data_IF_072342304856
#
_entry.id   IF_072342304856
#
_cell.length_a   1.000
_cell.length_b   1.000
_cell.length_c   1.000
_cell.angle_alpha   90.00
_cell.angle_beta   90.00
_cell.angle_gamma   90.00
#
_symmetry.space_group_name_H-M   'P 1'
#
loop_
_entity.id
_entity.type
_entity.pdbx_description
1 polymer ?
#
# COMPACT_ATOMS: atom_id res chain seq x y z
N UNK A 1 -43.58 4.26 22.53
CA UNK A 1 -42.38 3.61 23.28
C UNK A 1 -41.69 2.31 22.23
N UNK A 2 -42.01 1.59 21.29
CA UNK A 2 -41.01 0.91 20.83
C UNK A 2 -40.08 1.11 19.94
N UNK A 3 -39.90 2.33 19.70
CA UNK A 3 -39.11 3.18 19.13
C UNK A 3 -37.44 3.65 20.23
N UNK A 4 -38.05 4.15 20.83
CA UNK A 4 -37.38 4.30 22.19
C UNK A 4 -36.58 3.21 22.84
N UNK A 5 -37.21 2.16 23.06
CA UNK A 5 -36.58 0.98 23.18
C UNK A 5 -35.52 0.68 22.77
N UNK A 6 -36.17 0.85 21.22
CA UNK A 6 -35.13 -0.19 20.55
C UNK A 6 -33.74 0.66 20.13
N UNK A 7 -33.80 2.52 20.25
CA UNK A 7 -32.52 3.36 20.05
C UNK A 7 -31.85 3.11 21.79
N UNK A 8 -32.39 2.78 22.99
CA UNK A 8 -31.71 2.30 24.17
C UNK A 8 -31.25 0.78 23.62
N UNK A 9 -31.58 -0.22 23.31
CA UNK A 9 -31.26 -1.48 22.64
C UNK A 9 -29.47 -1.17 22.30
N UNK A 10 -29.87 -0.40 21.24
CA UNK A 10 -28.63 -0.65 20.19
C UNK A 10 -27.51 0.56 21.03
N UNK A 11 -27.74 1.62 21.52
CA UNK A 11 -27.06 1.99 22.31
C UNK A 11 -26.12 0.83 23.15
N UNK A 12 -26.42 0.53 24.06
CA UNK A 12 -25.90 -0.60 25.21
C UNK A 12 -24.88 -2.15 24.43
N UNK A 13 -25.83 -2.12 22.74
CA UNK A 13 -24.90 -3.10 22.38
C UNK A 13 -23.75 -2.27 21.84
N UNK A 14 -23.68 -1.11 20.81
CA UNK A 14 -22.58 -0.25 21.00
C UNK A 14 -21.54 0.11 22.49
N UNK A 15 -22.35 0.27 22.79
CA UNK A 15 -21.56 0.27 24.71
C UNK A 15 -20.61 -1.19 25.06
N UNK A 16 -21.61 -1.96 24.65
CA UNK A 16 -20.89 -3.49 25.02
C UNK A 16 -19.45 -3.58 23.93
N UNK A 17 -19.57 -3.58 23.24
CA UNK A 17 -18.81 -3.34 22.07
C UNK A 17 -17.58 -2.15 21.85
N UNK A 18 -17.85 -1.10 22.30
CA UNK A 18 -16.98 0.29 22.75
C UNK A 18 -16.02 -0.75 23.75
N UNK A 19 -16.47 -1.03 24.82
CA UNK A 19 -15.41 -1.64 25.83
C UNK A 19 -14.71 -2.94 25.62
N UNK A 20 -14.67 -3.46 24.18
CA UNK A 20 -14.43 -4.72 24.05
C UNK A 20 -13.10 -4.46 22.94
N UNK A 21 -12.83 -2.76 22.33
CA UNK A 21 -12.21 -1.99 21.15
C UNK A 21 -12.47 -2.88 20.05
N UNK A 22 -13.88 -3.10 19.92
CA UNK A 22 -15.07 -3.73 18.64
C UNK A 22 -15.54 -2.05 18.30
N UNK A 23 -14.46 -1.58 17.93
CA UNK A 23 -14.75 0.18 17.55
C UNK A 23 -15.91 0.22 15.85
N UNK A 24 -15.84 -0.60 15.08
CA UNK A 24 -16.34 -0.75 13.91
C UNK A 24 -17.64 -1.41 14.38
N UNK A 25 -18.02 -2.35 15.13
CA UNK A 25 -19.45 -2.85 15.42
C UNK A 25 -20.17 -1.81 16.31
N UNK A 26 -18.94 -1.50 17.08
CA UNK A 26 -19.93 -0.07 18.09
C UNK A 26 -20.34 1.00 16.79
N UNK A 27 -19.47 1.49 15.93
CA UNK A 27 -19.96 2.70 15.20
C UNK A 27 -21.03 1.86 14.14
N UNK A 28 -21.34 0.82 14.22
CA UNK A 28 -22.23 -0.12 13.32
C UNK A 28 -23.65 -0.17 14.37
N UNK A 29 -23.52 -0.60 15.27
CA UNK A 29 -24.81 -0.47 16.51
C UNK A 29 -25.14 1.51 17.00
N UNK A 30 -24.42 2.28 17.26
CA UNK A 30 -24.85 3.32 17.39
C UNK A 30 -25.32 4.10 16.72
N UNK A 31 -24.74 4.16 15.28
CA UNK A 31 -25.64 4.65 14.17
C UNK A 31 -27.01 3.88 14.02
N UNK A 32 -27.01 2.52 14.49
CA UNK A 32 -28.71 2.29 13.87
C UNK A 32 -29.37 2.89 15.40
N UNK A 33 -28.98 2.96 16.33
CA UNK A 33 -29.09 3.72 17.67
C UNK A 33 -30.37 4.94 17.46
N UNK A 34 -29.16 5.46 16.64
CA UNK A 34 -29.36 7.13 15.94
C UNK A 34 -30.38 7.00 14.76
N UNK A 35 -30.60 5.75 13.92
CA UNK A 35 -31.30 5.66 13.24
C UNK A 35 -33.14 6.27 13.83
N UNK A 36 -33.24 4.86 14.44
CA UNK A 36 -34.44 5.06 15.69
C UNK A 36 -34.80 6.41 16.49
N UNK A 37 -33.73 6.60 17.22
CA UNK A 37 -33.66 8.01 17.71
C UNK A 37 -32.65 9.12 17.44
N UNK A 38 -32.85 10.13 16.66
CA UNK A 38 -31.67 10.61 16.49
C UNK A 38 -31.88 11.74 17.27
N UNK A 39 -32.46 12.15 18.04
CA UNK A 39 -32.22 12.65 19.79
C UNK A 39 -31.49 12.21 20.89
N UNK A 40 -31.01 10.92 20.43
CA UNK A 40 -30.29 10.31 21.37
C UNK A 40 -28.62 10.85 21.31
N UNK A 41 -28.81 11.75 22.86
CA UNK A 41 -27.58 12.62 23.25
C UNK A 41 -26.61 11.56 23.56
N UNK A 42 -27.19 10.29 24.61
CA UNK A 42 -26.03 10.11 24.84
C UNK A 42 -25.25 8.71 23.52
N UNK A 43 -26.19 7.94 22.52
CA UNK A 43 -25.87 7.50 21.51
C UNK A 43 -24.69 8.51 20.49
N UNK A 44 -25.02 9.33 20.59
CA UNK A 44 -24.24 10.56 19.73
C UNK A 44 -22.72 10.87 20.63
N UNK A 45 -23.01 10.89 21.87
CA UNK A 45 -21.99 11.54 22.83
C UNK A 45 -20.78 10.32 22.52
N UNK A 46 -21.18 8.81 22.56
CA UNK A 46 -20.87 7.84 22.69
C UNK A 46 -20.17 7.47 21.21
N UNK A 47 -20.56 7.70 20.22
CA UNK A 47 -19.98 7.79 18.59
C UNK A 47 -19.27 8.94 18.69
N UNK A 48 -19.41 10.26 18.86
CA UNK A 48 -17.78 10.88 18.66
C UNK A 48 -16.99 9.79 19.17
N UNK A 49 -17.35 9.67 20.72
CA UNK A 49 -16.20 9.07 21.57
C UNK A 49 -15.32 7.81 20.92
N UNK A 50 -16.24 7.21 20.59
CA UNK A 50 -16.01 5.90 19.37
C UNK A 50 -14.71 6.29 18.05
N UNK A 51 -15.08 7.12 17.18
CA UNK A 51 -14.43 7.91 16.05
C UNK A 51 -13.28 8.50 16.87
N UNK A 52 -13.43 9.30 17.65
CA UNK A 52 -12.12 10.03 18.45
C UNK A 52 -11.14 9.09 18.86
N UNK A 53 -11.48 7.69 19.36
CA UNK A 53 -10.89 6.68 19.93
C UNK A 53 -10.04 5.85 18.67
N UNK A 54 -10.57 5.76 17.30
CA UNK A 54 -10.34 5.00 16.29
C UNK A 54 -9.49 5.92 15.03
N UNK A 55 -9.47 7.33 15.68
CA UNK A 55 -8.71 8.47 15.06
C UNK A 55 -9.31 9.34 14.02
N UNK A 56 -10.28 8.99 14.15
CA UNK A 56 -11.99 9.68 13.01
C UNK A 56 -12.29 10.96 13.63
N UNK A 57 -11.32 11.78 13.94
CA UNK A 57 -11.26 12.89 15.14
C UNK A 57 -12.52 14.06 13.95
N UNK A 58 -12.64 13.94 12.68
CA UNK A 58 -13.69 15.32 12.30
C UNK A 58 -14.99 14.20 12.27
N UNK A 59 -14.77 13.51 12.52
CA UNK A 59 -16.21 12.48 12.69
C UNK A 59 -16.82 12.63 14.13
N UNK A 60 -15.67 12.13 14.97
CA UNK A 60 -15.76 12.68 15.77
C UNK A 60 -16.47 14.50 16.67
N UNK A 61 -15.96 14.93 15.76
CA UNK A 61 -16.29 16.86 16.32
C UNK A 61 -17.90 16.84 15.69
N UNK A 62 -17.96 16.59 14.17
CA UNK A 62 -19.00 16.07 13.88
C UNK A 62 -20.32 15.74 14.75
N UNK A 63 -20.35 14.77 15.35
CA UNK A 63 -21.29 14.02 16.39
C UNK A 63 -21.01 14.85 17.60
N UNK A 64 -20.31 15.25 18.35
CA UNK A 64 -20.33 16.01 19.61
C UNK A 64 -21.05 17.29 19.13
N UNK A 65 -20.48 18.30 17.87
CA UNK A 65 -21.56 19.29 17.59
C UNK A 65 -22.97 19.17 17.46
N UNK A 66 -23.12 18.66 16.49
CA UNK A 66 -24.37 17.71 16.66
C UNK A 66 -25.60 17.17 18.31
N UNK A 67 -24.67 16.43 18.49
CA UNK A 67 -25.08 16.49 20.46
C UNK A 67 -25.18 17.80 20.98
N UNK A 68 -24.49 18.70 21.18
CA UNK A 68 -24.51 19.95 21.28
C UNK A 68 -25.75 20.92 21.10
N UNK A 69 -26.12 20.54 19.56
CA UNK A 69 -27.40 21.40 19.07
C UNK A 69 -28.71 20.89 19.53
N UNK A 70 -28.57 19.79 19.89
CA UNK A 70 -29.80 18.67 20.49
C UNK A 70 -29.79 18.77 22.15
N UNK A 71 -28.53 19.18 22.28
CA UNK A 71 -28.93 19.76 24.23
C UNK A 71 -27.31 20.60 24.21
N UNK A 72 -27.83 21.73 24.56
CA UNK A 72 -26.70 22.71 24.53
C UNK A 72 -25.66 22.60 26.04
N UNK A 73 -26.64 22.51 27.59
CA UNK A 73 -26.54 22.68 28.59
C UNK A 73 -26.43 20.96 28.82
N UNK A 74 -25.60 20.85 30.01
CA UNK A 74 -25.22 19.62 31.05
C UNK A 74 -25.04 18.42 29.79
N UNK A 75 -24.00 18.72 28.83
CA UNK A 75 -23.95 17.72 27.64
C UNK A 75 -22.44 17.15 27.71
N UNK A 76 -22.10 16.28 27.99
CA UNK A 76 -20.42 16.27 28.22
C UNK A 76 -19.73 16.49 26.54
N UNK A 77 -20.67 16.50 25.17
CA UNK A 77 -19.90 17.07 24.03
C UNK A 77 -19.17 18.27 24.06
N UNK A 78 -19.72 19.06 25.03
CA UNK A 78 -19.08 20.33 25.67
C UNK A 78 -17.85 20.39 25.75
N UNK A 79 -17.24 19.05 26.40
CA UNK A 79 -16.00 18.81 27.17
C UNK A 79 -15.14 18.37 26.39
N UNK A 80 -15.74 17.50 25.19
CA UNK A 80 -14.66 17.16 24.41
C UNK A 80 -14.48 17.62 22.85
N UNK A 81 -15.38 18.56 23.20
CA UNK A 81 -14.79 19.01 21.86
C UNK A 81 -13.94 20.29 22.51
N UNK A 82 -14.48 21.09 23.81
CA UNK A 82 -13.58 21.86 24.52
C UNK A 82 -11.72 21.57 24.33
N UNK A 83 -11.74 20.09 24.68
CA UNK A 83 -10.52 19.14 25.27
C UNK A 83 -9.88 19.38 23.63
N UNK A 84 -10.37 18.81 22.75
CA UNK A 84 -9.92 18.39 21.24
C UNK A 84 -9.14 20.37 20.95
N UNK A 85 -9.77 20.79 21.33
CA UNK A 85 -9.30 22.87 20.75
C UNK A 85 -8.61 23.42 21.56
N UNK A 86 -8.17 22.61 23.37
CA UNK A 86 -7.92 23.69 24.28
C UNK A 86 -6.63 23.15 24.43
N UNK A 87 -6.35 21.49 23.84
CA UNK A 87 -4.81 21.18 24.21
C UNK A 87 -4.08 21.22 22.68
N UNK A 88 -2.60 22.29 24.11
CA UNK A 88 -1.68 22.68 22.68
C UNK A 88 -1.43 21.66 21.48
N UNK A 89 -1.65 22.30 20.42
CA UNK A 89 -0.76 21.37 19.29
C UNK A 89 -1.60 20.00 18.78
N UNK A 90 -2.47 20.01 19.82
CA UNK A 90 -3.37 18.72 19.09
C UNK A 90 -4.49 18.82 18.31
N UNK A 91 -4.77 19.36 18.24
CA UNK A 91 -5.48 20.10 17.02
C UNK A 91 -5.01 20.09 15.77
N UNK A 92 -2.92 20.38 15.76
CA UNK A 92 -2.49 20.73 14.44
C UNK A 92 -1.90 19.20 14.65
N UNK A 93 -1.44 18.91 15.27
CA UNK A 93 -0.87 17.60 15.09
C UNK A 93 -2.27 16.73 14.21
N UNK A 94 -3.36 16.62 14.34
CA UNK A 94 -3.86 15.91 14.04
C UNK A 94 -4.45 16.23 12.39
N UNK A 95 -4.51 17.43 12.07
CA UNK A 95 -4.25 18.34 10.68
C UNK A 95 -3.50 18.17 10.36
N UNK A 96 -1.90 17.64 10.74
CA UNK A 96 -0.81 17.84 9.93
C UNK A 96 -0.58 15.46 9.91
N UNK A 97 -1.09 14.71 10.75
CA UNK A 97 -1.01 13.46 10.58
C UNK A 97 -2.50 13.40 9.32
N UNK A 98 -3.16 14.22 8.67
CA UNK A 98 -4.18 14.22 8.15
C UNK A 98 -4.11 14.42 7.09
N UNK A 99 -3.33 15.54 6.83
CA UNK A 99 -2.38 16.03 5.81
C UNK A 99 -1.26 15.32 5.06
N UNK A 100 -0.43 14.74 6.05
CA UNK A 100 0.53 13.15 5.67
C UNK A 100 -0.14 12.33 5.19
N UNK A 101 -1.30 11.84 5.60
CA UNK A 101 -1.92 10.43 5.02
C UNK A 101 -2.65 11.18 3.61
N UNK A 102 -3.48 11.59 3.24
CA UNK A 102 -3.75 12.11 2.08
C UNK A 102 -2.32 12.54 1.12
N UNK A 103 -1.82 13.41 1.31
CA UNK A 103 -0.22 13.42 0.43
C UNK A 103 0.64 11.56 0.49
N UNK A 104 0.27 11.03 1.43
CA UNK A 104 1.02 8.98 1.12
C UNK A 104 0.21 8.64 0.06
N UNK A 105 -1.57 8.68 0.45
CA UNK A 105 -1.82 8.46 -1.05
C UNK A 105 -1.44 8.93 -2.17
N UNK A 106 -1.61 9.94 -2.28
CA UNK A 106 -0.68 10.83 -4.23
C UNK A 106 0.37 9.98 -4.11
N UNK A 107 1.70 10.06 -3.50
CA UNK A 107 2.56 9.35 -3.58
C UNK A 107 1.93 7.98 -4.17
N UNK A 108 1.74 6.83 -3.66
CA UNK A 108 1.21 5.63 -3.46
C UNK A 108 0.45 5.76 -4.89
N UNK A 109 -0.26 6.64 -5.34
CA UNK A 109 -0.63 6.54 -7.09
C UNK A 109 0.10 6.73 -8.17
N UNK A 110 1.78 7.09 -7.61
CA UNK A 110 2.33 7.45 -8.21
C UNK A 110 3.59 6.40 -8.65
N UNK A 111 3.30 5.51 -7.91
CA UNK A 111 4.24 4.45 -7.50
C UNK A 111 5.51 4.73 -6.83
N UNK A 112 5.25 5.85 -5.68
CA UNK A 112 6.36 6.78 -5.15
C UNK A 112 5.83 5.84 -3.66
N UNK A 113 6.17 4.42 -3.23
CA UNK A 113 5.78 3.80 -1.59
C UNK A 113 6.44 4.46 -0.81
N UNK A 114 7.98 4.77 -0.92
CA UNK A 114 8.99 4.92 0.20
C UNK A 114 8.54 6.44 0.75
N UNK A 115 7.74 7.58 -0.45
CA UNK A 115 7.74 8.45 0.04
C UNK A 115 6.38 8.59 0.92
N UNK A 116 5.53 7.81 0.33
CA UNK A 116 4.18 6.93 1.06
C UNK A 116 4.60 6.72 2.14
N UNK A 117 5.29 5.58 2.60
CA UNK A 117 5.92 4.76 3.67
C UNK A 117 5.98 6.23 4.56
N UNK A 118 7.09 6.67 4.30
CA UNK A 118 7.86 7.83 5.12
C UNK A 118 7.11 8.95 5.71
N UNK A 119 5.92 9.48 4.88
CA UNK A 119 4.83 9.92 5.26
C UNK A 119 3.94 9.39 6.38
N UNK A 120 3.40 8.34 6.31
CA UNK A 120 2.48 7.60 7.13
C UNK A 120 3.33 7.63 8.10
N UNK A 121 4.73 7.13 8.32
CA UNK A 121 5.50 6.86 9.81
C UNK A 121 5.45 7.95 10.58
N UNK A 122 5.64 9.14 9.77
CA UNK A 122 5.20 10.46 10.77
C UNK A 122 3.72 11.07 10.87
N UNK A 123 2.53 10.62 10.17
CA UNK A 123 1.26 10.78 10.24
C UNK A 123 0.62 10.05 11.72
N UNK A 124 1.90 8.37 11.83
CA UNK A 124 1.22 7.74 12.88
C UNK A 124 1.90 8.09 14.10
N UNK A 125 2.96 8.76 14.01
CA UNK A 125 3.43 9.35 14.80
C UNK A 125 3.14 10.12 15.45
N UNK A 126 2.88 10.92 14.97
CA UNK A 126 1.96 12.41 15.12
C UNK A 126 0.21 12.55 15.79
N UNK A 127 -0.53 11.51 15.12
CA UNK A 127 -1.57 10.71 15.83
C UNK A 127 -1.99 9.52 15.64
N UNK A 128 -1.37 8.52 17.04
CA UNK A 128 -1.20 7.42 16.81
C UNK A 128 -2.22 6.85 16.92
N UNK A 129 -3.42 7.21 17.10
CA UNK A 129 -4.84 6.28 17.01
C UNK A 129 -5.26 6.59 15.72
N UNK A 130 -5.13 6.99 14.37
CA UNK A 130 -5.28 7.05 13.01
C UNK A 130 -4.68 5.77 12.76
N UNK A 131 -6.03 4.90 13.13
CA UNK A 131 -6.45 3.25 11.96
C UNK A 131 -6.51 3.41 10.23
N UNK A 132 -6.90 3.75 9.99
CA UNK A 132 -6.65 4.51 8.43
C UNK A 132 -4.95 5.01 8.13
N UNK A 133 -4.38 5.38 8.49
CA UNK A 133 -2.82 5.20 8.15
C UNK A 133 -2.23 4.18 8.57
N UNK A 134 -2.44 3.55 9.70
CA UNK A 134 -1.99 2.09 9.52
C UNK A 134 -2.40 1.30 8.89
N UNK A 135 -3.11 1.05 8.23
CA UNK A 135 -3.59 0.11 7.21
C UNK A 135 -3.07 0.29 5.95
N UNK A 136 -3.29 1.78 5.63
CA UNK A 136 -2.67 1.86 4.40
C UNK A 136 -0.84 2.21 4.24
N UNK A 137 -0.18 1.96 5.79
CA UNK A 137 1.43 2.03 6.04
C UNK A 137 1.27 0.39 5.85
N UNK A 138 0.04 -0.47 6.26
CA UNK A 138 1.14 -2.25 6.38
C UNK A 138 0.37 -2.31 4.85
N UNK A 139 -0.58 -1.85 4.23
CA UNK A 139 -0.81 -2.31 2.11
C UNK A 139 1.06 -2.24 1.68
N UNK A 140 1.30 -1.12 2.04
CA UNK A 140 2.67 -0.25 1.50
C UNK A 140 3.44 -0.84 2.06
N UNK A 141 4.06 -1.87 2.84
CA UNK A 141 4.65 -2.69 3.60
C UNK A 141 4.69 -4.19 3.08
N UNK A 142 3.15 -4.36 2.90
CA UNK A 142 3.10 -5.63 1.85
C UNK A 142 3.77 -5.89 0.83
N UNK A 143 3.35 -4.54 -0.40
CA UNK A 143 3.64 -4.33 -1.48
C UNK A 143 5.28 -4.51 -1.85
N UNK A 144 5.51 -3.36 -0.52
CA UNK A 144 7.58 -3.66 -0.79
C UNK A 144 8.28 -4.81 -0.44
N UNK A 145 7.01 -5.98 0.21
CA UNK A 145 7.96 -7.17 0.75
C UNK A 145 8.41 -7.15 2.08
N UNK A 146 8.39 -5.67 2.76
CA UNK A 146 8.20 -5.61 3.94
C UNK A 146 7.72 -6.18 5.54
N UNK A 147 7.43 -7.39 5.55
CA UNK A 147 6.03 -8.34 5.66
C UNK A 147 6.34 -8.32 7.18
N UNK A 148 7.59 -7.55 8.20
CA UNK A 148 7.41 -7.43 9.51
C UNK A 148 7.19 -6.45 10.28
N UNK A 149 7.34 -5.47 9.35
CA UNK A 149 6.95 -4.08 9.61
C UNK A 149 5.44 -4.08 9.02
N UNK A 150 4.75 -4.41 7.84
CA UNK A 150 3.57 -4.79 7.90
C UNK A 150 2.83 -5.51 9.05
N UNK A 151 3.09 -6.22 9.85
CA UNK A 151 2.81 -6.91 10.64
C UNK A 151 2.53 -6.02 11.69
N UNK A 152 3.48 -5.21 12.42
CA UNK A 152 3.18 -4.57 13.31
C UNK A 152 2.46 -3.61 12.99
N UNK A 153 2.13 -2.88 11.80
CA UNK A 153 1.35 -2.02 11.68
C UNK A 153 -0.25 -2.35 11.73
N UNK A 154 -0.56 -3.46 11.17
CA UNK A 154 -1.43 -4.08 11.52
C UNK A 154 -2.16 -4.86 12.60
N UNK A 155 -0.79 -5.18 13.89
CA UNK A 155 -0.94 -5.46 14.89
C UNK A 155 -1.84 -4.02 16.21
N UNK A 156 -0.90 -2.93 15.83
CA UNK A 156 -1.19 -1.65 15.94
C UNK A 156 -2.70 -1.46 15.60
N UNK A 157 -2.88 -1.65 14.22
CA UNK A 157 -4.49 -1.02 14.05
C UNK A 157 -5.36 -1.80 14.84
N UNK A 158 -5.28 -3.04 14.89
CA UNK A 158 -6.04 -4.25 15.23
C UNK A 158 -5.98 -4.08 17.05
N UNK A 159 -5.01 -3.68 17.43
CA UNK A 159 -5.39 -2.79 19.18
C UNK A 159 -5.95 -2.00 19.26
N UNK A 160 -6.06 -1.20 18.00
CA UNK A 160 -7.00 -0.04 18.27
C UNK A 160 -8.70 -0.07 17.81
N UNK A 161 -8.51 -1.19 17.11
CA UNK A 161 -9.89 -1.61 16.50
C UNK A 161 -10.16 -3.42 16.50
N UNK A 162 -10.66 -4.14 16.67
CA UNK A 162 -10.57 -5.69 16.85
C UNK A 162 -11.28 -6.25 15.86
N UNK A 163 -12.20 -5.43 14.96
CA UNK A 163 -13.30 -5.67 14.18
C UNK A 163 -13.20 -5.32 13.11
N UNK A 164 -12.15 -4.22 12.81
CA UNK A 164 -12.06 -3.55 11.38
C UNK A 164 -11.90 -4.71 10.07
N UNK A 165 -13.24 -4.57 8.96
CA UNK A 165 -12.43 -5.95 8.02
C UNK A 165 -11.67 -5.53 7.43
N UNK A 166 -10.78 -4.45 7.14
CA UNK A 166 -9.95 -3.96 5.93
C UNK A 166 -8.31 -4.64 7.22
N UNK A 167 -8.33 -4.43 8.12
CA UNK A 167 -7.17 -4.33 9.17
C UNK A 167 -6.97 -6.68 8.99
N UNK A 168 -8.13 -7.25 9.47
CA UNK A 168 -8.50 -8.41 9.31
C UNK A 168 -8.29 -9.05 7.95
N UNK A 169 -8.67 -8.41 6.69
CA UNK A 169 -8.49 -9.25 5.62
C UNK A 169 -6.61 -8.88 5.11
N UNK A 170 -6.01 -7.63 5.20
CA UNK A 170 -4.22 -7.67 5.37
C UNK A 170 -4.30 -8.61 6.41
N UNK A 171 -4.22 -8.58 7.10
CA UNK A 171 -3.73 -9.88 8.49
C UNK A 171 -3.95 -11.13 8.03
N UNK A 172 -5.09 -11.47 7.65
CA UNK A 172 -5.16 -13.19 6.42
C UNK A 172 -4.77 -12.93 5.20
N UNK A 173 -3.93 -11.26 4.29
CA UNK A 173 -3.02 -12.04 3.47
C UNK A 173 -1.79 -12.04 3.78
N UNK A 174 -1.25 -11.76 4.83
CA UNK A 174 0.09 -11.05 5.17
C UNK A 174 0.12 -12.98 6.00
N UNK A 175 -0.65 -13.81 6.53
CA UNK A 175 -0.41 -14.60 6.98
C UNK A 175 -0.72 -15.57 5.57
N UNK A 176 -1.54 -15.54 4.65
CA UNK A 176 -1.53 -16.59 3.33
C UNK A 176 0.01 -16.22 2.99
N UNK A 177 0.78 -15.03 2.78
CA UNK A 177 2.03 -15.42 2.15
C UNK A 177 2.90 -16.03 3.05
N UNK A 178 3.23 -15.90 4.33
CA UNK A 178 3.88 -16.56 5.01
C UNK A 178 3.74 -17.61 4.69
N UNK A 179 2.84 -18.64 4.68
CA UNK A 179 2.03 -20.06 4.65
C UNK A 179 3.06 -20.58 3.46
N UNK A 180 2.88 -19.83 2.18
CA UNK A 180 3.42 -20.08 0.93
C UNK A 180 4.70 -20.21 0.74
N UNK A 181 5.29 -19.05 1.42
CA UNK A 181 6.78 -18.95 1.34
C UNK A 181 7.23 -19.98 2.49
N UNK A 182 6.64 -20.56 3.87
CA UNK A 182 7.10 -21.75 4.18
C UNK A 182 6.99 -23.17 3.43
N UNK A 183 5.91 -23.21 3.15
CA UNK A 183 5.52 -24.17 1.79
C UNK A 183 6.89 -24.43 0.79
N UNK A 184 7.23 -23.43 0.30
CA UNK A 184 8.41 -23.08 -0.74
C UNK A 184 9.73 -23.37 -0.26
N UNK A 185 10.00 -22.89 1.13
CA UNK A 185 11.50 -23.60 1.52
C UNK A 185 11.49 -24.64 2.29
N UNK A 186 10.20 -24.95 2.43
CA UNK A 186 9.98 -26.98 3.16
C UNK A 186 10.62 -27.70 1.83
N UNK A 187 9.40 -27.31 0.61
CA UNK A 187 10.01 -28.16 -0.45
C UNK A 187 11.27 -27.92 -1.39
N UNK A 188 11.99 -26.53 -0.81
CA UNK A 188 13.58 -26.80 -1.39
C UNK A 188 14.11 -27.12 -0.38
N UNK A 189 13.91 -27.38 0.64
CA UNK A 189 14.70 -28.45 1.57
C UNK A 189 14.79 -29.60 1.58
N UNK A 190 13.46 -30.32 1.23
CA UNK A 190 13.27 -31.71 0.80
C UNK A 190 13.80 -32.00 0.06
N UNK A 191 13.47 -31.46 -1.13
CA UNK A 191 14.14 -31.44 -2.46
C UNK A 191 16.55 -31.55 -1.81
N UNK A 192 16.46 -30.98 -1.60
CA UNK A 192 18.19 -30.56 -0.78
C UNK A 192 18.57 -31.67 -0.26
N UNK A 193 17.71 -32.35 0.93
CA UNK A 193 17.71 -33.50 1.70
C UNK A 193 17.78 -34.53 1.05
N UNK A 194 17.12 -35.03 -0.01
CA UNK A 194 17.13 -35.72 -1.25
C UNK A 194 18.35 -35.97 -2.35
N UNK A 195 19.59 -35.53 -2.06
CA UNK A 195 20.61 -35.19 -3.01
C UNK A 195 21.48 -35.68 -2.21
N UNK A 196 21.77 -36.30 -0.98
CA UNK A 196 22.58 -37.08 -0.19
C UNK A 196 22.57 -38.40 -0.62
N UNK A 197 23.51 -38.97 -1.05
CA UNK A 197 23.33 -40.55 -0.85
C UNK A 197 24.75 -41.39 -0.12
N UNK A 198 24.20 -41.93 0.34
CA UNK A 198 25.05 -42.74 1.59
C UNK A 198 25.24 -44.45 1.25
N UNK A 199 26.61 -44.55 1.37
CA UNK A 199 26.94 -45.92 0.79
C UNK A 199 27.98 -46.20 2.63
N UNK A 200 27.33 -47.64 2.67
CA UNK A 200 28.59 -48.41 3.23
C UNK A 200 29.59 -48.94 2.68
N UNK A 201 30.91 -48.22 3.14
CA UNK A 201 32.13 -49.23 2.70
C UNK A 201 32.58 -49.46 4.12
N UNK A 202 32.78 -50.90 4.50
CA UNK A 202 32.74 -51.47 5.36
C UNK A 202 32.41 -50.93 6.89
N UNK A 203 32.68 -50.66 7.79
CA UNK A 203 32.44 -49.99 9.20
C UNK A 203 31.63 -48.56 9.00
N UNK A 204 32.20 -47.95 7.34
CA UNK A 204 32.07 -46.31 7.89
C UNK A 204 30.84 -46.23 7.23
N UNK A 205 30.03 -45.11 7.39
CA UNK A 205 29.43 -44.95 6.39
C UNK A 205 29.26 -43.04 5.81
N UNK A 206 29.59 -43.34 4.74
CA UNK A 206 30.26 -42.16 3.64
C UNK A 206 28.72 -41.32 3.17
N UNK A 207 28.82 -40.49 3.94
CA UNK A 207 27.56 -39.45 3.48
C UNK A 207 28.16 -38.29 2.06
N UNK A 208 28.08 -38.71 1.18
CA UNK A 208 28.28 -37.88 -0.02
C UNK A 208 27.08 -37.25 -0.49
N UNK A 209 27.22 -36.00 -0.81
CA UNK A 209 26.28 -34.78 -1.81
C UNK A 209 25.71 -35.48 -3.05
N UNK A 210 24.80 -35.89 -3.13
CA UNK A 210 24.47 -36.74 -4.84
C UNK A 210 25.17 -35.62 -5.66
N UNK A 211 26.13 -36.18 -6.36
CA UNK A 211 26.28 -35.68 -7.59
C UNK A 211 25.55 -35.11 -8.22
N UNK A 212 24.77 -33.84 -8.30
CA UNK A 212 23.96 -33.24 -9.01
C UNK A 212 24.35 -33.50 -10.35
N UNK A 213 24.02 -34.28 -11.39
CA UNK A 213 23.83 -34.86 -12.41
C UNK A 213 23.98 -33.09 -13.11
N UNK A 214 24.71 -32.64 -13.24
CA UNK A 214 24.35 -31.99 -14.58
C UNK A 214 23.81 -32.04 -15.57
N UNK A 215 22.83 -32.08 -15.77
CA UNK A 215 22.04 -31.88 -16.92
C UNK A 215 22.74 -31.17 -17.48
N UNK A 216 23.68 -32.12 -18.65
CA UNK A 216 24.25 -31.28 -19.89
C UNK A 216 22.68 -30.85 -20.29
N UNK A 217 23.14 -29.32 -20.39
CA UNK A 217 22.41 -28.65 -21.31
C UNK A 217 22.09 -29.07 -22.82
N UNK A 218 21.05 -29.85 -22.80
CA UNK A 218 20.81 -30.29 -24.41
C UNK A 218 21.04 -29.21 -24.93
N UNK A 219 22.05 -30.01 -26.08
CA UNK A 219 21.99 -28.87 -27.41
C UNK A 219 20.90 -27.93 -28.37
N UNK A 220 19.85 -28.26 -27.69
CA UNK A 220 18.28 -28.12 -27.74
C UNK A 220 19.00 -26.63 -26.49
N UNK A 221 18.76 -26.36 -25.76
CA UNK A 221 18.94 -25.26 -24.99
C UNK A 221 19.53 -24.53 -25.48
N UNK A 222 21.21 -24.87 -25.88
CA UNK A 222 22.20 -23.88 -26.16
C UNK A 222 21.48 -23.19 -27.57
N UNK A 223 21.01 -23.85 -28.30
CA UNK A 223 20.43 -23.64 -29.61
C UNK A 223 19.12 -22.34 -29.30
N UNK A 224 18.16 -22.68 -28.29
CA UNK A 224 17.23 -21.79 -28.47
C UNK A 224 18.23 -19.95 -27.71
N UNK A 225 19.17 -20.24 -26.41
CA UNK A 225 19.99 -19.76 -26.33
C UNK A 225 20.50 -18.66 -27.02
N UNK A 226 21.30 -19.60 -28.22
CA UNK A 226 21.81 -18.39 -29.00
C UNK A 226 20.69 -17.88 -30.17
N UNK A 227 19.45 -18.51 -30.56
CA UNK A 227 18.30 -17.97 -31.58
C UNK A 227 17.86 -16.70 -30.47
N UNK A 228 17.74 -17.06 -29.28
CA UNK A 228 16.96 -15.55 -28.51
C UNK A 228 18.21 -14.62 -28.54
N UNK A 229 19.49 -14.70 -28.41
CA UNK A 229 20.34 -13.39 -28.21
C UNK A 229 20.37 -13.32 -29.80
N UNK A 230 20.66 -13.84 -31.15
CA UNK A 230 20.30 -13.66 -32.26
C UNK A 230 19.51 -12.48 -32.62
N UNK A 231 17.88 -13.16 -32.37
CA UNK A 231 16.61 -12.25 -32.30
C UNK A 231 16.99 -11.10 -31.76
N UNK A 232 17.80 -10.96 -30.20
CA UNK A 232 17.35 -9.57 -29.39
C UNK A 232 18.83 -8.98 -30.25
N UNK A 233 19.88 -9.55 -30.95
CA UNK A 233 20.65 -8.70 -31.82
C UNK A 233 19.82 -8.30 -32.79
N UNK A 234 19.39 -8.98 -33.71
CA UNK A 234 18.40 -8.01 -34.67
C UNK A 234 17.72 -7.03 -34.53
N UNK A 235 16.93 -7.29 -33.31
CA UNK A 235 16.04 -6.04 -32.60
C UNK A 235 16.90 -4.97 -32.59
N UNK A 236 17.77 -5.15 -31.48
CA UNK A 236 18.89 -3.78 -31.58
C UNK A 236 18.97 -3.33 -32.98
N UNK A 237 19.73 -3.74 -33.71
CA UNK A 237 20.17 -3.23 -35.17
C UNK A 237 19.38 -2.85 -36.22
N UNK A 238 18.03 -3.52 -35.97
CA UNK A 238 16.67 -2.58 -36.82
C UNK A 238 16.77 -1.26 -36.07
N UNK A 239 16.42 -1.31 -33.99
CA UNK A 239 15.59 0.28 -33.59
C UNK A 239 16.57 1.05 -33.28
N UNK A 240 17.74 0.29 -33.11
CA UNK A 240 18.66 1.80 -32.85
C UNK A 240 20.04 1.75 -33.82
N UNK A 241 20.61 0.90 -35.03
CA UNK A 241 21.40 1.24 -36.01
C UNK A 241 20.69 1.97 -36.93
N UNK A 242 19.78 1.14 -37.37
CA UNK A 242 19.30 1.52 -38.89
C UNK A 242 18.97 2.87 -38.97
N UNK A 243 17.74 3.46 -37.83
CA UNK A 243 17.76 4.79 -37.97
C UNK A 243 18.39 6.26 -37.82
N UNK A 244 19.73 5.53 -37.38
CA UNK A 244 20.97 6.18 -36.69
C UNK A 244 21.64 6.72 -38.03
N UNK A 245 22.07 4.86 -39.35
CA UNK A 245 22.85 5.31 -40.41
C UNK A 245 21.75 5.73 -41.10
N UNK A 246 20.39 5.58 -41.49
CA UNK A 246 19.68 6.82 -42.10
C UNK A 246 19.54 7.84 -42.39
N UNK A 247 19.86 8.69 -41.14
CA UNK A 247 19.59 9.53 -41.10
C UNK A 247 21.05 10.49 -41.03
N UNK A 248 22.11 9.86 -40.62
CA UNK A 248 23.38 10.21 -41.00
C UNK A 248 23.28 10.26 -42.91
N UNK A 249 22.86 8.82 -43.61
CA UNK A 249 22.24 9.45 -45.27
C UNK A 249 21.83 10.42 -45.46
N UNK A 250 20.68 10.63 -44.66
CA UNK A 250 19.66 11.76 -45.11
C UNK A 250 20.25 13.27 -45.18
N UNK A 251 21.47 13.70 -43.83
CA UNK A 251 22.48 14.80 -43.82
C UNK A 251 23.26 14.63 -44.61
N UNK A 252 23.62 13.68 -45.35
CA UNK A 252 24.79 13.49 -46.46
C UNK A 252 24.44 13.94 -47.87
N UNK A 253 23.26 13.35 -48.02
CA UNK A 253 22.35 13.61 -49.26
C UNK A 253 22.02 14.99 -49.20
N UNK A 254 21.44 15.64 -48.02
CA UNK A 254 21.21 16.98 -48.12
C UNK A 254 22.06 18.16 -47.81
N UNK A 255 23.02 18.02 -47.49
CA UNK A 255 24.13 18.94 -48.11
C UNK A 255 24.60 18.63 -49.21
N UNK A 256 24.66 17.34 -50.11
CA UNK A 256 25.25 17.52 -51.69
C UNK A 256 23.63 18.04 -52.31
N UNK A 257 22.76 18.30 -51.95
CA UNK A 257 21.36 18.84 -52.56
C UNK A 257 21.37 20.65 -52.53
N UNK A 258 22.04 20.87 -51.49
CA UNK A 258 21.87 22.27 -50.80
C UNK A 258 23.56 22.73 -51.34
N UNK A 259 24.71 21.97 -51.96
CA UNK A 259 26.08 22.31 -52.93
C UNK A 259 25.63 22.21 -54.18
N UNK A 260 24.52 21.20 -54.57
CA UNK A 260 24.30 21.57 -56.08
C UNK A 260 23.40 22.89 -56.50
N UNK A 261 22.13 23.25 -55.35
CA UNK A 261 21.52 24.36 -55.73
C UNK A 261 22.40 25.94 -55.63
N UNK A 262 23.68 25.72 -54.43
CA UNK A 262 24.35 26.99 -54.56
C UNK A 262 25.20 26.96 -56.05
N UNK A 263 25.48 25.71 -56.29
CA UNK A 263 26.60 25.87 -57.78
C UNK A 263 25.64 26.07 -59.00
N UNK A 264 24.12 26.23 -59.25
CA UNK A 264 23.14 25.85 -60.40
C UNK A 264 22.85 27.81 -60.02
N UNK A 265 22.79 27.86 -58.75
CA UNK A 265 23.05 29.78 -58.64
C UNK A 265 23.96 30.73 -58.87
N UNK A 266 24.81 29.68 -58.49
CA UNK A 266 26.47 30.81 -58.96
C UNK A 266 26.33 30.59 -60.36
N UNK A 267 26.01 29.69 -61.36
CA UNK A 267 26.34 29.88 -62.85
C UNK A 267 24.74 30.64 -63.45
N UNK A 268 23.91 30.50 -62.71
CA UNK A 268 22.51 31.71 -63.39
C UNK A 268 23.21 33.34 -63.14
N UNK A 269 23.91 33.42 -61.97
CA UNK A 269 24.58 34.81 -62.09
C UNK A 269 25.73 35.03 -63.02
N UNK A 270 26.12 34.39 -63.68
CA UNK A 270 26.97 34.31 -64.40
C UNK A 270 26.70 34.45 -66.37
N UNK A 271 25.63 34.14 -66.32
CA UNK A 271 25.36 33.95 -67.54
C UNK A 271 23.80 35.04 -68.02
N UNK A 272 23.83 36.17 -66.94
CA UNK A 272 23.17 37.38 -67.77
C UNK A 272 24.40 38.60 -67.90
N UNK A 273 24.66 38.76 -69.13
CA UNK A 273 25.18 39.96 -69.92
C UNK A 273 24.93 41.34 -69.08
#
# INVERSE_FOLDING_TARGET
>A
MKITYQSHYWYNDGLKKANIRDLTGAIASLRRSLQYNRGNIAARNLLGLVYYGRGDVVEALVEWILSKNFQSHDNIANYYIKKVQEVPGELEAINQAVKRYNQSLQYAQQNGEDMAIIQLKKAVAEHPTYVKAYQLLALLYIETEQYANARTALRTAHKLDTTDPITLSYMHELNQIRKTRAEFVADRNLKKGQQTVSYKVGNDTIIQPAQTNYKEQTAAHTAINILIGAAVGVAVMWFLVMPAMLTSRQKEINKQTVSFSDQIEHRKHRSVP
#
